data_IF_824670265557
#
_entry.id   IF_824670265557
#
_cell.length_a   1.000
_cell.length_b   1.000
_cell.length_c   1.000
_cell.angle_alpha   90.00
_cell.angle_beta   90.00
_cell.angle_gamma   90.00
#
_symmetry.space_group_name_H-M   'P 1'
#
loop_
_entity.id
_entity.type
_entity.pdbx_description
1 polymer ?
#
# COMPACT_ATOMS: atom_id res chain seq x y z
N UNK A 1 -35.49 -56.25 18.24
CA UNK A 1 -34.23 -55.76 17.19
C UNK A 1 -33.84 -54.41 17.67
N UNK A 2 -32.54 -55.02 17.91
CA UNK A 2 -31.32 -54.31 18.45
C UNK A 2 -30.22 -53.78 17.69
N UNK A 3 -30.19 -52.60 16.73
CA UNK A 3 -28.98 -52.59 16.14
C UNK A 3 -27.46 -52.63 16.63
N UNK A 4 -26.58 -53.03 16.68
CA UNK A 4 -25.36 -52.54 17.33
C UNK A 4 -25.22 -51.21 17.24
N UNK A 5 -24.78 -50.41 17.74
CA UNK A 5 -24.04 -49.01 17.56
C UNK A 5 -22.29 -49.69 17.27
N UNK A 6 -22.12 -49.34 15.82
CA UNK A 6 -20.97 -49.30 15.01
C UNK A 6 -19.81 -49.08 16.83
N UNK A 7 -19.02 -49.34 16.82
CA UNK A 7 -17.88 -47.99 17.92
C UNK A 7 -16.76 -47.78 16.74
N UNK A 8 -17.82 -46.59 16.29
CA UNK A 8 -17.56 -45.59 15.52
C UNK A 8 -15.76 -44.96 15.79
N UNK A 9 -14.72 -45.53 15.39
CA UNK A 9 -13.39 -45.14 15.83
C UNK A 9 -13.29 -44.05 16.70
N UNK A 10 -13.24 -43.98 17.45
CA UNK A 10 -13.26 -42.62 18.69
C UNK A 10 -11.84 -42.43 18.46
N UNK A 11 -10.66 -43.46 18.25
CA UNK A 11 -9.57 -42.86 18.38
C UNK A 11 -8.94 -42.10 17.22
N UNK A 12 -9.35 -41.84 16.07
CA UNK A 12 -8.94 -40.77 14.74
C UNK A 12 -9.60 -40.05 15.21
N UNK A 13 -10.67 -40.22 15.83
CA UNK A 13 -11.81 -38.39 15.96
C UNK A 13 -11.29 -38.01 16.91
N UNK A 14 -10.95 -38.45 18.30
CA UNK A 14 -9.64 -38.46 19.19
C UNK A 14 -8.58 -37.66 18.98
N UNK A 15 -7.82 -37.76 18.12
CA UNK A 15 -6.17 -37.20 17.12
C UNK A 15 -7.30 -35.95 16.32
N UNK A 16 -7.83 -36.14 15.63
CA UNK A 16 -8.55 -35.25 14.70
C UNK A 16 -8.80 -33.80 15.44
N UNK A 17 -9.66 -34.38 16.15
CA UNK A 17 -9.83 -33.24 17.17
C UNK A 17 -8.79 -32.13 17.71
N UNK A 18 -7.42 -33.43 18.53
CA UNK A 18 -6.88 -32.45 19.49
C UNK A 18 -5.75 -31.47 18.50
N UNK A 19 -5.17 -32.49 16.92
CA UNK A 19 -4.88 -31.76 16.02
C UNK A 19 -5.31 -30.65 15.99
N UNK A 20 -6.37 -30.36 15.46
CA UNK A 20 -7.38 -29.05 15.34
C UNK A 20 -7.32 -27.99 16.86
N UNK A 21 -7.66 -28.85 17.95
CA UNK A 21 -7.10 -27.63 18.84
C UNK A 21 -5.26 -27.30 18.58
N UNK A 22 -4.75 -27.77 18.45
CA UNK A 22 -3.20 -27.71 18.57
C UNK A 22 -3.09 -27.01 17.07
N UNK A 23 -3.64 -26.94 16.50
CA UNK A 23 -3.43 -26.27 15.19
C UNK A 23 -3.83 -24.54 15.49
N UNK A 24 -5.19 -24.21 16.20
CA UNK A 24 -5.85 -22.95 16.82
C UNK A 24 -4.51 -22.42 17.57
N UNK A 25 -4.32 -22.83 18.49
CA UNK A 25 -3.36 -22.47 19.68
C UNK A 25 -1.88 -22.35 19.13
N UNK A 26 -1.52 -23.01 18.07
CA UNK A 26 -0.07 -23.01 17.67
C UNK A 26 0.63 -21.21 17.08
N UNK A 27 -0.77 -20.70 16.87
CA UNK A 27 -0.10 -19.13 16.32
C UNK A 27 0.36 -18.13 17.85
N UNK A 28 -0.11 -18.58 19.32
CA UNK A 28 0.17 -18.10 20.39
C UNK A 28 1.78 -18.02 20.83
N UNK A 29 2.53 -18.93 20.34
CA UNK A 29 3.23 -19.43 20.85
C UNK A 29 5.09 -19.09 20.09
N UNK A 30 4.57 -17.92 18.81
CA UNK A 30 5.34 -17.23 18.16
C UNK A 30 5.52 -16.29 18.48
N UNK A 31 6.83 -15.52 18.24
CA UNK A 31 7.55 -13.99 18.42
C UNK A 31 7.50 -12.96 17.23
N UNK A 32 7.08 -12.29 16.80
CA UNK A 32 6.03 -11.53 17.26
C UNK A 32 4.55 -12.94 17.68
N UNK A 33 3.06 -12.80 17.80
CA UNK A 33 2.26 -13.40 17.64
C UNK A 33 1.67 -13.09 15.92
N UNK A 34 1.81 -14.02 15.34
CA UNK A 34 1.50 -14.14 13.50
C UNK A 34 -0.04 -14.51 13.80
N UNK A 35 -0.71 -13.58 13.11
CA UNK A 35 -2.06 -13.85 12.86
C UNK A 35 -2.68 -13.39 11.47
N UNK A 36 -2.65 -14.55 10.73
CA UNK A 36 -3.40 -15.17 9.73
C UNK A 36 -4.45 -16.16 9.25
N UNK A 37 -5.12 -15.57 8.61
CA UNK A 37 -6.63 -16.65 8.65
C UNK A 37 -5.94 -17.90 7.90
N UNK A 38 -6.77 -19.35 8.04
CA UNK A 38 -8.24 -19.63 8.52
C UNK A 38 -8.15 -19.51 9.88
N UNK A 39 -7.19 -19.64 10.80
CA UNK A 39 -6.70 -19.64 12.09
C UNK A 39 -5.74 -19.11 13.01
N UNK A 40 -6.42 -18.19 12.98
CA UNK A 40 -5.67 -17.00 13.26
C UNK A 40 -6.25 -15.88 14.94
N UNK A 41 -5.42 -16.14 15.70
CA UNK A 41 -5.21 -15.27 17.02
C UNK A 41 -5.67 -13.30 16.78
N UNK A 42 -6.63 -13.12 15.54
CA UNK A 42 -6.76 -11.45 15.50
C UNK A 42 -6.03 -10.81 16.06
N UNK A 43 -5.24 -9.75 15.63
CA UNK A 43 -4.90 -8.52 16.36
C UNK A 43 -4.87 -8.10 14.81
N UNK A 44 -6.11 -7.27 13.81
CA UNK A 44 -5.54 -6.54 13.10
C UNK A 44 -4.95 -5.31 14.03
N UNK A 45 -3.49 -4.86 14.04
CA UNK A 45 -2.89 -3.89 14.22
C UNK A 45 -1.39 -4.51 15.54
N UNK A 46 -1.52 -6.10 15.74
CA UNK A 46 -0.42 -6.40 16.86
C UNK A 46 0.70 -6.07 16.35
N UNK A 47 1.60 -5.55 15.79
CA UNK A 47 2.86 -5.29 15.44
C UNK A 47 2.70 -3.74 14.82
N UNK A 48 3.37 -3.04 15.90
CA UNK A 48 3.49 -1.56 15.11
C UNK A 48 4.56 -1.95 13.54
N UNK A 49 3.63 -1.30 12.85
CA UNK A 49 4.10 -1.09 11.27
C UNK A 49 5.05 -0.22 11.37
N UNK A 50 6.71 -0.47 11.01
CA UNK A 50 8.03 0.46 10.93
C UNK A 50 7.56 1.54 9.64
N UNK A 51 8.32 2.35 9.35
CA UNK A 51 8.58 3.35 8.14
C UNK A 51 8.07 2.35 6.88
N UNK A 52 7.40 3.40 6.40
CA UNK A 52 7.17 2.20 4.89
C UNK A 52 7.09 3.71 3.82
N UNK A 53 7.38 3.55 2.75
CA UNK A 53 7.99 4.08 0.90
C UNK A 53 6.48 4.12 0.72
N UNK A 54 6.32 5.32 0.40
CA UNK A 54 4.73 5.58 -0.34
C UNK A 54 5.05 6.31 -1.77
N UNK A 55 4.50 5.69 -2.76
CA UNK A 55 4.83 6.12 -3.98
C UNK A 55 3.59 7.34 -4.56
N UNK A 56 4.00 8.44 -5.22
CA UNK A 56 3.18 9.79 -4.81
C UNK A 56 3.77 10.16 -6.49
N UNK A 57 2.66 11.03 -7.54
CA UNK A 57 3.41 12.15 -8.02
C UNK A 57 3.10 13.48 -7.88
N UNK A 58 4.10 14.48 -8.32
CA UNK A 58 3.90 15.50 -7.21
C UNK A 58 4.33 16.62 -8.58
N UNK A 59 3.09 17.43 -8.37
CA UNK A 59 3.63 18.43 -9.48
C UNK A 59 3.80 19.78 -8.51
N UNK A 60 5.35 20.32 -9.71
CA UNK A 60 5.02 22.05 -8.84
C UNK A 60 4.96 23.20 -10.08
N UNK A 61 4.79 24.22 -9.56
CA UNK A 61 4.92 25.48 -10.53
C UNK A 61 6.24 26.35 -10.35
N UNK A 62 6.19 27.32 -11.08
CA UNK A 62 7.42 27.75 -11.30
C UNK A 62 7.86 28.46 -9.99
N UNK A 63 7.29 28.53 -9.36
CA UNK A 63 8.21 29.09 -7.81
C UNK A 63 8.43 28.07 -6.90
N UNK A 64 8.31 26.76 -7.16
CA UNK A 64 8.59 25.36 -6.47
C UNK A 64 7.66 25.02 -5.50
N UNK A 65 6.34 25.70 -5.60
CA UNK A 65 5.90 24.75 -4.68
C UNK A 65 5.39 23.50 -5.30
N UNK A 66 5.09 22.88 -4.40
CA UNK A 66 4.63 21.12 -5.00
C UNK A 66 3.09 20.44 -4.25
N UNK A 67 2.59 20.16 -5.19
CA UNK A 67 1.15 20.10 -4.84
C UNK A 67 1.27 18.12 -5.38
N UNK A 68 0.65 17.43 -4.80
CA UNK A 68 0.01 16.11 -5.29
C UNK A 68 -0.71 16.32 -6.27
N UNK A 69 -0.05 14.84 -7.47
CA UNK A 69 -1.28 14.71 -8.92
C UNK A 69 -2.60 13.94 -8.27
N UNK A 70 -3.74 14.10 -8.43
CA UNK A 70 -4.88 13.41 -8.46
C UNK A 70 -4.75 12.35 -8.96
N UNK A 71 -5.43 11.03 -8.52
CA UNK A 71 -5.59 9.92 -9.02
C UNK A 71 -5.92 9.83 -10.73
N UNK A 72 -7.01 10.70 -11.15
CA UNK A 72 -7.96 10.45 -12.31
C UNK A 72 -6.56 11.28 -13.38
N UNK A 73 -5.42 12.13 -12.73
CA UNK A 73 -4.63 12.18 -13.73
C UNK A 73 -3.71 11.27 -13.89
N UNK A 74 -3.27 10.56 -13.13
CA UNK A 74 -2.49 9.65 -12.63
C UNK A 74 -3.21 8.06 -14.05
N UNK A 75 -4.25 7.87 -14.25
CA UNK A 75 -4.84 7.09 -14.97
C UNK A 75 -5.92 6.51 -14.28
N UNK A 76 -6.41 6.66 -12.94
CA UNK A 76 -7.64 5.46 -12.67
C UNK A 76 -8.27 6.88 -11.12
N UNK A 77 -9.58 6.78 -11.26
CA UNK A 77 -10.51 7.55 -10.01
C UNK A 77 -9.97 6.63 -9.05
N UNK A 78 -9.86 5.54 -8.94
CA UNK A 78 -10.02 5.02 -7.48
C UNK A 78 -8.25 5.08 -7.03
N UNK A 79 -8.18 5.92 -5.72
CA UNK A 79 -6.76 6.16 -4.99
C UNK A 79 -5.77 5.03 -5.39
N UNK A 80 -6.41 3.46 -4.68
CA UNK A 80 -5.29 2.04 -4.50
C UNK A 80 -4.98 1.66 -5.63
N UNK A 81 -5.78 2.22 -6.95
CA UNK A 81 -5.51 1.82 -8.13
C UNK A 81 -4.31 2.65 -8.88
N UNK A 82 -4.32 3.73 -8.88
CA UNK A 82 -3.63 4.70 -8.62
C UNK A 82 -2.22 4.98 -8.38
N UNK A 83 -2.34 4.60 -6.82
CA UNK A 83 -1.09 4.20 -6.05
C UNK A 83 -0.13 2.60 -6.19
N UNK A 84 -1.20 1.90 -6.99
CA UNK A 84 -0.23 0.66 -7.39
C UNK A 84 -0.01 0.79 -8.72
N UNK A 85 -0.51 1.81 -9.94
CA UNK A 85 -0.11 1.79 -11.13
C UNK A 85 1.42 2.67 -10.41
N UNK A 86 1.37 3.73 -9.78
CA UNK A 86 2.60 4.24 -9.41
C UNK A 86 4.07 3.77 -8.81
N UNK A 87 3.32 2.59 -7.74
CA UNK A 87 4.21 1.68 -7.39
C UNK A 87 4.84 0.18 -8.92
N UNK A 88 4.16 -0.15 -9.52
CA UNK A 88 4.55 -1.03 -10.73
C UNK A 88 5.41 -0.17 -11.39
N UNK A 89 5.00 1.11 -11.97
CA UNK A 89 5.80 1.87 -12.73
C UNK A 89 7.18 2.16 -12.02
N UNK A 90 7.56 2.54 -11.04
CA UNK A 90 8.69 2.58 -9.80
C UNK A 90 9.34 1.05 -9.75
N UNK A 91 8.88 -0.22 -9.34
CA UNK A 91 9.54 -1.14 -9.35
C UNK A 91 9.92 -1.33 -10.79
N UNK A 92 9.18 -1.34 -12.05
CA UNK A 92 9.97 -1.92 -13.38
C UNK A 92 10.53 -1.00 -13.78
N UNK A 93 11.08 -0.20 -13.04
CA UNK A 93 12.39 1.42 -13.29
C UNK A 93 11.47 2.20 -14.46
N UNK A 94 9.78 1.95 -14.68
CA UNK A 94 9.20 3.08 -15.54
C UNK A 94 9.09 4.08 -15.27
N UNK A 95 9.28 4.58 -14.10
CA UNK A 95 9.00 6.11 -13.81
C UNK A 95 8.68 7.22 -14.36
N UNK A 96 9.97 7.39 -15.62
CA UNK A 96 10.26 8.03 -16.47
C UNK A 96 9.17 8.47 -17.46
N UNK A 97 8.82 7.01 -17.83
CA UNK A 97 7.47 6.74 -19.32
C UNK A 97 5.81 6.99 -18.21
N UNK A 98 6.20 6.76 -16.60
CA UNK A 98 4.97 7.36 -16.05
C UNK A 98 4.59 9.11 -16.16
N UNK A 99 5.74 9.24 -16.07
CA UNK A 99 6.02 10.76 -15.69
C UNK A 99 5.52 11.70 -16.84
N UNK A 100 5.92 11.22 -18.10
CA UNK A 100 6.01 11.37 -19.25
C UNK A 100 4.21 11.80 -19.68
N UNK A 101 3.60 10.40 -19.31
CA UNK A 101 1.94 10.06 -19.87
C UNK A 101 1.19 10.93 -18.67
N UNK A 102 1.46 11.14 -17.21
CA UNK A 102 1.00 12.21 -16.47
C UNK A 102 0.92 13.51 -16.79
N UNK A 103 2.69 13.96 -17.13
CA UNK A 103 2.36 15.34 -18.03
C UNK A 103 1.79 16.06 -19.24
N UNK A 104 1.28 15.21 -19.99
CA UNK A 104 0.55 15.07 -20.88
C UNK A 104 -1.32 15.41 -20.51
N UNK A 105 -1.27 14.75 -19.51
CA UNK A 105 -2.76 14.84 -18.74
C UNK A 105 -3.08 16.05 -18.11
N UNK A 106 -1.88 16.74 -17.62
CA UNK A 106 -2.01 17.67 -16.98
C UNK A 106 -1.74 18.73 -17.46
N UNK A 107 -1.30 18.61 -18.44
CA UNK A 107 -1.11 20.14 -19.49
C UNK A 107 -2.28 20.23 -20.09
N UNK A 108 -3.23 19.57 -20.49
CA UNK A 108 -4.62 19.29 -21.00
C UNK A 108 -5.38 19.91 -19.74
N UNK A 109 -5.42 19.84 -18.76
CA UNK A 109 -5.97 20.09 -17.73
C UNK A 109 -6.45 21.29 -16.96
N UNK A 110 -7.18 22.01 -17.43
CA UNK A 110 -7.06 23.66 -17.11
C UNK A 110 -7.13 24.05 -15.54
N UNK A 111 -7.29 23.45 -14.31
CA UNK A 111 -6.63 23.56 -12.86
C UNK A 111 -5.71 23.10 -12.46
N UNK A 112 -4.72 22.40 -13.64
CA UNK A 112 -3.13 22.65 -13.79
C UNK A 112 -2.49 23.33 -14.58
N UNK A 113 -2.92 24.16 -14.67
CA UNK A 113 -2.02 25.67 -15.83
C UNK A 113 -1.12 26.26 -15.46
N UNK A 114 -0.77 26.40 -13.99
CA UNK A 114 0.37 26.67 -13.04
C UNK A 114 1.40 25.42 -13.31
N UNK A 115 1.20 24.25 -13.28
CA UNK A 115 1.98 23.14 -12.72
C UNK A 115 3.21 23.29 -14.11
N UNK A 116 4.35 23.63 -13.74
CA UNK A 116 5.66 23.31 -15.02
C UNK A 116 6.52 21.82 -15.11
N UNK A 117 6.35 21.22 -13.89
CA UNK A 117 7.15 20.08 -13.46
C UNK A 117 6.69 19.18 -12.51
N UNK A 118 7.02 18.06 -13.20
CA UNK A 118 6.45 17.00 -12.21
C UNK A 118 7.38 15.91 -11.81
N UNK A 119 7.44 15.27 -10.48
CA UNK A 119 8.32 14.01 -9.95
C UNK A 119 7.32 13.16 -9.87
N UNK A 120 8.17 12.06 -10.43
CA UNK A 120 7.48 10.71 -9.33
C UNK A 120 8.66 10.44 -8.10
N UNK A 121 7.86 10.18 -7.07
CA UNK A 121 8.39 10.48 -5.63
C UNK A 121 8.34 9.04 -5.00
N UNK A 122 9.41 8.41 -4.03
CA UNK A 122 8.95 7.66 -3.34
C UNK A 122 9.91 8.46 -1.75
N UNK A 123 8.59 8.45 -0.84
CA UNK A 123 8.68 9.25 0.31
C UNK A 123 8.25 7.98 1.48
N UNK A 124 8.77 7.83 2.48
CA UNK A 124 8.92 7.06 3.18
C UNK A 124 8.43 8.49 5.09
N UNK A 125 7.44 7.30 5.24
CA UNK A 125 6.87 7.98 6.71
C UNK A 125 6.62 7.19 7.76
N UNK A 126 6.58 7.74 8.71
CA UNK A 126 6.34 6.98 10.18
C UNK A 126 5.21 6.89 10.25
N UNK A 127 4.42 6.03 10.47
CA UNK A 127 2.94 5.24 10.55
C UNK A 127 2.29 5.65 11.98
N UNK A 128 3.31 5.99 12.99
CA UNK A 128 2.97 6.64 14.46
C UNK A 128 2.74 8.04 14.52
N UNK A 129 3.14 8.74 13.58
CA UNK A 129 3.60 10.64 13.46
C UNK A 129 2.38 10.85 12.51
N UNK A 130 2.12 10.19 11.35
CA UNK A 130 1.76 11.06 10.20
C UNK A 130 0.29 11.42 10.36
N UNK A 131 -0.89 10.55 11.22
CA UNK A 131 -2.18 10.97 11.92
C UNK A 131 -2.00 12.02 13.09
N UNK A 132 -1.01 12.04 13.72
CA UNK A 132 -1.29 12.84 14.94
C UNK A 132 -0.60 14.03 14.69
N UNK A 133 0.18 14.70 14.16
CA UNK A 133 1.01 15.77 14.21
C UNK A 133 1.10 16.03 12.59
N UNK A 134 0.83 17.57 12.00
CA UNK A 134 1.62 18.29 10.96
C UNK A 134 2.46 17.70 10.74
N UNK A 135 3.87 17.96 11.76
CA UNK A 135 4.95 17.52 11.30
C UNK A 135 5.14 15.83 10.81
N UNK A 136 4.66 14.77 11.23
CA UNK A 136 4.19 13.38 10.83
C UNK A 136 4.13 13.62 9.62
N UNK A 137 3.21 14.45 8.98
CA UNK A 137 2.80 15.02 7.36
C UNK A 137 4.54 14.85 6.91
N UNK A 138 5.18 15.31 7.36
CA UNK A 138 6.57 15.36 6.73
C UNK A 138 7.02 14.05 6.49
N UNK A 139 7.45 13.83 5.12
CA UNK A 139 8.39 12.58 4.84
C UNK A 139 9.77 12.35 5.43
N UNK A 140 10.00 11.79 6.58
CA UNK A 140 11.53 11.42 6.57
C UNK A 140 12.45 11.32 5.74
N UNK A 141 11.92 11.26 4.10
CA UNK A 141 13.30 10.79 3.61
C UNK A 141 12.12 11.05 2.12
N UNK A 142 12.72 11.42 1.03
CA UNK A 142 12.04 11.76 -0.46
C UNK A 142 13.28 11.10 -1.32
N UNK A 143 12.84 10.55 -2.54
CA UNK A 143 13.73 9.80 -3.30
C UNK A 143 12.61 10.16 -4.62
N UNK A 144 13.46 11.31 -5.54
CA UNK A 144 13.03 11.26 -6.54
C UNK A 144 13.47 9.89 -7.53
N UNK A 145 12.23 9.62 -8.26
CA UNK A 145 12.67 8.37 -9.14
C UNK A 145 12.21 9.25 -11.09
N UNK A 146 11.64 9.59 -11.19
CA UNK A 146 12.17 10.66 -12.40
C UNK A 146 11.17 11.95 -12.40
N UNK A 147 11.77 12.76 -12.92
CA UNK A 147 11.77 14.36 -13.16
C UNK A 147 11.25 14.64 -14.76
N UNK A 148 10.41 15.03 -14.82
CA UNK A 148 9.68 15.55 -16.35
C UNK A 148 9.07 17.28 -16.42
N UNK A 149 9.56 17.48 -17.55
CA UNK A 149 8.65 19.05 -17.85
C UNK A 149 7.01 18.76 -18.17
N UNK A 150 6.06 19.88 -17.77
CA UNK A 150 4.92 19.72 -18.56
C UNK A 150 4.89 20.15 -19.84
N UNK A 151 4.97 19.82 -20.86
CA UNK A 151 5.27 20.58 -22.24
C UNK A 151 3.86 21.40 -22.58
N UNK A 152 3.41 22.46 -22.71
CA UNK A 152 1.92 22.91 -22.94
C UNK A 152 2.47 22.89 -24.74
N UNK A 153 1.77 22.75 -25.32
CA UNK A 153 1.70 23.47 -27.00
C UNK A 153 1.17 25.00 -26.93
N UNK A 154 2.14 26.15 -27.44
CA UNK A 154 1.27 27.54 -27.38
C UNK A 154 0.16 27.04 -28.82
#
# INVERSE_FOLDING_TARGET
>A
MSTPARPFRRLPALLFGLGLIAATAWPMFRDPPQDSFPLSNFPMFSSVRGESWIHVVMGFDEAGVGRPIPPRLIGSLEVMQAAETIRKAVVRKQSPTLCARVAERVAEHPDYGDIVRLEVQSRRFEPRTYFVSEAGRVPLKVRVQARCPVGRSE
#
